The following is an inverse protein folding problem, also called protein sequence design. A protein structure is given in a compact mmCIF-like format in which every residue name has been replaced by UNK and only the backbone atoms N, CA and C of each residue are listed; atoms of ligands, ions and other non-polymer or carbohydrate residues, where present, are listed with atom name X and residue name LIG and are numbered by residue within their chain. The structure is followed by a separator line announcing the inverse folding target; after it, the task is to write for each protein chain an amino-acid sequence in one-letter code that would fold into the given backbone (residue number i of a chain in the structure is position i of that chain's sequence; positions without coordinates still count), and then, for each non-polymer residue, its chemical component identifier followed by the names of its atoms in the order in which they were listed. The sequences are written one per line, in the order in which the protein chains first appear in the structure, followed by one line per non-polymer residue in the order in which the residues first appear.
data_IF_710573788319
#
_entry.id   IF_710573788319
#
_cell.length_a   1.000
_cell.length_b   1.000
_cell.length_c   1.000
_cell.angle_alpha   90.00
_cell.angle_beta   90.00
_cell.angle_gamma   90.00
#
_symmetry.space_group_name_H-M   'P 1'
#
loop_
_entity.id
_entity.type
_entity.pdbx_description
1 polymer ?
#
# COMPACT_ATOMS: atom_id res chain seq x y z
N UNK A 1 10.38 -20.48 -13.91
CA UNK A 1 8.84 -21.23 -13.98
C UNK A 1 8.30 -20.94 -12.48
N UNK A 2 7.33 -20.07 -11.71
CA UNK A 2 6.59 -20.49 -10.84
C UNK A 2 5.60 -19.70 -11.45
N UNK A 3 4.48 -21.44 -11.26
CA UNK A 3 2.75 -20.57 -11.83
C UNK A 3 2.27 -20.30 -10.58
N UNK A 4 1.19 -19.01 -10.79
CA UNK A 4 -0.02 -18.87 -10.08
C UNK A 4 -0.95 -18.97 -10.90
N UNK A 5 -1.48 -20.59 -11.32
CA UNK A 5 -2.71 -20.96 -10.90
C UNK A 5 -4.00 -20.72 -9.59
N UNK A 6 -4.44 -19.85 -10.03
CA UNK A 6 -6.06 -20.29 -9.32
C UNK A 6 -6.89 -20.15 -9.85
N UNK A 7 -7.43 -21.12 -9.89
CA UNK A 7 -8.40 -21.74 -10.73
C UNK A 7 -10.27 -21.14 -10.82
N UNK A 8 -10.49 -21.25 -11.92
CA UNK A 8 -12.36 -20.84 -11.85
C UNK A 8 -12.72 -22.21 -11.59
N UNK A 9 -14.03 -21.80 -10.51
CA UNK A 9 -14.82 -22.62 -10.30
C UNK A 9 -15.92 -22.13 -9.31
N UNK A 10 -17.27 -21.98 -9.70
CA UNK A 10 -19.12 -22.15 -9.32
C UNK A 10 -18.65 -21.37 -8.09
N UNK A 11 -19.51 -20.48 -7.39
CA UNK A 11 -20.58 -20.65 -6.24
C UNK A 11 -20.99 -19.31 -6.13
N UNK A 12 -22.06 -19.01 -6.04
CA UNK A 12 -22.99 -17.69 -5.32
C UNK A 12 -23.01 -18.49 -4.09
N UNK A 13 -22.39 -17.34 -2.89
CA UNK A 13 -22.35 -17.13 -2.04
C UNK A 13 -22.99 -15.87 -1.65
N UNK A 14 -24.07 -15.08 -0.59
CA UNK A 14 -23.97 -13.60 -0.76
C UNK A 14 -23.71 -13.33 0.94
N UNK A 15 -23.25 -11.87 0.98
CA UNK A 15 -23.20 -11.33 1.82
C UNK A 15 -22.12 -11.44 3.61
N UNK A 16 -21.25 -11.74 3.35
CA UNK A 16 -20.29 -11.97 5.10
C UNK A 16 -19.81 -10.68 5.27
N UNK A 17 -20.55 -9.72 6.21
CA UNK A 17 -19.94 -9.00 7.58
C UNK A 17 -18.94 -8.34 7.30
N UNK A 18 -18.72 -7.08 7.30
CA UNK A 18 -17.80 -6.30 7.51
C UNK A 18 -15.80 -6.56 7.39
N UNK A 19 -15.60 -7.47 6.48
CA UNK A 19 -14.65 -7.55 5.69
C UNK A 19 -15.15 -7.23 4.11
N UNK A 20 -14.89 -5.92 3.29
CA UNK A 20 -14.68 -5.95 2.23
C UNK A 20 -13.84 -6.43 1.13
N UNK A 21 -14.14 -7.59 0.94
CA UNK A 21 -13.25 -8.31 0.40
C UNK A 21 -13.17 -7.99 -1.47
N UNK A 22 -12.13 -6.98 -2.04
CA UNK A 22 -12.51 -6.27 -2.97
C UNK A 22 -12.67 -7.22 -4.27
N UNK A 23 -12.94 -8.25 -4.41
CA UNK A 23 -13.23 -9.87 -5.12
C UNK A 23 -14.88 -9.30 -5.49
N UNK A 24 -15.20 -8.09 -5.90
CA UNK A 24 -16.71 -8.29 -6.56
C UNK A 24 -16.69 -8.40 -7.74
N UNK A 25 -16.91 -9.50 -7.91
CA UNK A 25 -16.98 -10.76 -9.10
C UNK A 25 -17.92 -10.09 -9.99
N UNK A 26 -18.77 -9.60 -9.53
CA UNK A 26 -20.12 -9.38 -10.01
C UNK A 26 -20.59 -7.98 -10.95
N UNK A 27 -19.91 -6.97 -10.74
CA UNK A 27 -19.81 -5.93 -11.40
C UNK A 27 -19.08 -5.96 -12.86
N UNK A 28 -20.90 -5.90 -13.91
CA UNK A 28 -20.31 -5.72 -15.32
C UNK A 28 -21.50 -4.69 -15.65
N UNK A 29 -22.16 -3.99 -15.28
CA UNK A 29 -22.71 -2.62 -15.63
C UNK A 29 -22.34 -1.39 -15.20
N UNK A 30 -22.25 -0.17 -15.92
CA UNK A 30 -21.80 1.07 -15.08
C UNK A 30 -23.18 1.39 -14.71
N UNK A 31 -23.94 0.62 -14.68
CA UNK A 31 -25.66 1.40 -13.94
C UNK A 31 -25.57 0.33 -12.63
N UNK A 32 -24.59 -0.68 -12.35
CA UNK A 32 -24.62 -1.05 -10.92
C UNK A 32 -23.72 -0.07 -10.37
N UNK A 33 -22.58 0.16 -11.19
CA UNK A 33 -21.66 1.38 -10.07
C UNK A 33 -22.31 2.60 -9.57
N UNK A 34 -22.97 2.95 -10.68
CA UNK A 34 -23.86 3.72 -10.19
C UNK A 34 -24.96 3.66 -9.09
N UNK A 35 -25.97 2.75 -9.21
CA UNK A 35 -26.49 2.39 -7.72
C UNK A 35 -25.96 2.39 -6.95
N UNK A 36 -24.55 1.77 -6.57
CA UNK A 36 -23.57 1.46 -5.56
C UNK A 36 -23.37 2.80 -5.15
N UNK A 37 -22.86 3.71 -6.25
CA UNK A 37 -22.36 4.86 -5.72
C UNK A 37 -23.63 6.17 -5.22
N UNK A 38 -24.58 5.67 -5.56
CA UNK A 38 -25.93 6.35 -5.00
C UNK A 38 -26.49 5.99 -3.40
N UNK A 39 -26.27 4.70 -3.61
CA UNK A 39 -26.30 3.90 -1.94
C UNK A 39 -25.51 4.36 -1.08
N UNK A 40 -24.12 4.39 -1.18
CA UNK A 40 -23.15 4.85 -0.12
C UNK A 40 -23.31 6.38 -0.25
N UNK A 41 -23.54 7.46 -1.02
CA UNK A 41 -23.53 8.76 -0.77
C UNK A 41 -24.91 8.46 0.37
N UNK A 42 -26.00 7.97 -0.09
CA UNK A 42 -27.11 7.88 0.63
C UNK A 42 -26.46 7.59 2.13
N UNK A 43 -25.55 6.81 2.49
CA UNK A 43 -25.21 6.39 3.80
C UNK A 43 -24.04 7.33 4.49
N UNK A 44 -23.36 7.84 3.42
CA UNK A 44 -22.39 9.33 4.18
C UNK A 44 -21.50 8.94 3.87
N UNK A 45 -21.07 7.39 3.04
CA UNK A 45 -20.06 6.94 3.31
C UNK A 45 -18.88 7.79 2.30
N UNK A 46 -17.94 8.42 2.12
CA UNK A 46 -17.44 9.54 1.21
C UNK A 46 -16.06 8.41 0.75
N UNK A 47 -15.48 7.23 1.94
CA UNK A 47 -14.00 6.27 1.18
C UNK A 47 -14.17 5.28 2.04
N UNK A 48 -13.94 4.22 1.64
CA UNK A 48 -14.11 3.15 2.68
C UNK A 48 -12.41 2.80 3.27
N UNK A 49 -12.70 2.41 4.38
CA UNK A 49 -11.35 2.08 4.91
C UNK A 49 -10.47 0.81 4.85
N UNK A 50 -9.38 0.55 3.95
CA UNK A 50 -8.60 -0.27 3.26
C UNK A 50 -8.11 -1.62 4.38
N UNK A 51 -8.29 -2.29 4.23
CA UNK A 51 -7.49 -3.54 5.01
C UNK A 51 -6.77 -4.46 3.47
N UNK A 52 -7.20 -4.08 2.77
CA UNK A 52 -6.14 -5.07 1.22
C UNK A 52 -5.04 -5.02 1.06
N UNK A 53 -4.17 -5.62 0.44
CA UNK A 53 -2.51 -5.12 0.01
C UNK A 53 -2.89 -4.27 -1.08
N UNK A 54 -1.82 -3.34 -1.18
CA UNK A 54 -1.53 -2.60 -2.65
C UNK A 54 -1.75 -3.58 -4.17
N UNK A 55 -1.32 -4.53 -3.86
CA UNK A 55 -1.10 -5.51 -5.10
C UNK A 55 -2.73 -5.83 -5.56
N UNK A 56 -3.38 -6.41 -4.30
CA UNK A 56 -4.76 -6.92 -4.90
C UNK A 56 -5.57 -6.02 -4.77
N UNK A 57 -5.82 -4.78 -4.80
CA UNK A 57 -6.04 -3.31 -5.18
C UNK A 57 -5.63 -3.28 -6.76
N UNK A 58 -4.31 -3.04 -7.10
CA UNK A 58 -3.93 -2.99 -8.30
C UNK A 58 -4.68 -4.07 -9.55
N UNK A 59 -4.49 -5.43 -9.27
CA UNK A 59 -4.98 -6.49 -9.91
C UNK A 59 -6.61 -6.44 -10.39
N UNK A 60 -7.27 -5.60 -8.91
CA UNK A 60 -9.00 -5.65 -9.36
C UNK A 60 -9.60 -4.38 -9.91
N UNK A 61 -8.53 -3.42 -9.78
CA UNK A 61 -8.64 -2.41 -10.95
C UNK A 61 -8.90 -2.50 -12.41
N UNK A 62 -7.56 -3.24 -12.39
CA UNK A 62 -7.09 -3.76 -13.69
C UNK A 62 -8.33 -5.17 -14.69
N UNK A 63 -9.05 -5.63 -13.71
CA UNK A 63 -9.96 -6.11 -13.98
C UNK A 63 -11.07 -5.60 -14.30
N UNK A 64 -11.39 -4.74 -13.38
CA UNK A 64 -12.62 -4.13 -13.71
C UNK A 64 -12.61 -2.91 -14.65
N UNK A 65 -11.46 -2.49 -15.14
CA UNK A 65 -11.21 -1.71 -16.14
C UNK A 65 -10.94 -2.89 -17.53
N UNK A 66 -10.93 -3.92 -17.47
CA UNK A 66 -11.21 -5.18 -18.75
C UNK A 66 -12.47 -5.28 -18.85
N UNK A 67 -13.09 -5.98 -17.48
CA UNK A 67 -14.35 -5.95 -17.78
C UNK A 67 -15.11 -5.24 -18.48
N UNK A 68 -15.12 -4.38 -18.34
CA UNK A 68 -16.14 -2.63 -18.56
C UNK A 68 -15.84 -2.34 -19.41
N UNK A 69 -14.55 -3.12 -20.49
CA UNK A 69 -14.03 -2.45 -21.77
C UNK A 69 -13.71 -0.89 -21.52
N UNK A 70 -13.38 -0.42 -20.74
CA UNK A 70 -12.87 1.05 -20.25
C UNK A 70 -12.47 2.19 -21.27
N UNK A 71 -11.81 1.37 -22.24
CA UNK A 71 -10.98 2.13 -23.61
C UNK A 71 -12.78 2.63 -24.11
N UNK A 72 -13.39 2.34 -24.19
CA UNK A 72 -15.10 1.86 -25.14
C UNK A 72 -15.62 2.62 -24.42
N UNK A 73 -15.45 2.79 -23.10
CA UNK A 73 -16.77 4.01 -22.40
C UNK A 73 -16.57 4.91 -23.18
N UNK A 74 -18.20 5.99 -22.42
CA UNK A 74 -17.92 7.36 -22.79
C UNK A 74 -17.46 8.41 -21.66
N UNK A 75 -17.66 9.26 -22.26
CA UNK A 75 -16.78 10.14 -21.16
C UNK A 75 -17.31 10.21 -20.01
N UNK A 76 -19.07 10.15 -20.13
CA UNK A 76 -20.26 10.20 -18.97
C UNK A 76 -19.65 8.76 -17.49
N UNK A 77 -19.38 7.73 -18.41
CA UNK A 77 -19.74 6.42 -17.95
C UNK A 77 -18.20 6.32 -17.36
N UNK A 78 -17.05 7.17 -17.79
CA UNK A 78 -15.96 7.11 -17.18
C UNK A 78 -15.57 7.93 -16.13
N UNK A 79 -16.81 9.06 -15.87
CA UNK A 79 -16.35 9.83 -14.56
C UNK A 79 -17.27 8.43 -13.59
N UNK A 80 -18.46 7.55 -14.11
CA UNK A 80 -18.87 6.88 -12.87
C UNK A 80 -18.01 5.93 -12.38
N UNK A 81 -17.17 5.35 -13.31
CA UNK A 81 -16.25 4.39 -12.90
C UNK A 81 -14.67 5.10 -11.87
N UNK A 82 -14.38 6.17 -12.58
CA UNK A 82 -13.70 6.95 -11.79
C UNK A 82 -13.96 7.22 -10.04
N UNK A 83 -15.38 7.89 -9.77
CA UNK A 83 -15.95 7.90 -7.99
C UNK A 83 -16.35 6.29 -7.64
N UNK A 84 -16.93 5.10 -8.61
CA UNK A 84 -16.29 3.96 -7.92
C UNK A 84 -14.94 3.46 -7.75
N UNK A 85 -14.36 3.79 -8.04
CA UNK A 85 -12.70 3.26 -7.99
C UNK A 85 -12.22 3.82 -6.42
N UNK A 86 -12.41 5.48 -6.64
CA UNK A 86 -12.03 6.13 -5.35
C UNK A 86 -12.58 5.49 -4.66
N UNK A 87 -14.13 5.21 -3.96
CA UNK A 87 -15.27 4.88 -3.04
C UNK A 87 -14.43 3.35 -2.28
N UNK A 88 -14.07 2.90 -3.27
CA UNK A 88 -13.36 1.49 -2.44
C UNK A 88 -12.28 1.14 -2.73
N UNK A 89 -11.50 1.86 -3.73
CA UNK A 89 -9.71 1.61 -3.19
C UNK A 89 -9.35 2.39 -1.96
N UNK A 90 -10.12 3.68 -1.58
CA UNK A 90 -9.67 4.58 -1.21
C UNK A 90 -8.56 5.40 -1.53
N UNK A 91 -8.48 5.48 -2.63
CA UNK A 91 -7.12 6.70 -3.06
C UNK A 91 -7.77 7.75 -3.38
N UNK A 92 -6.80 9.13 -3.77
CA UNK A 92 -7.30 10.32 -3.79
C UNK A 92 -7.69 9.91 -5.59
N UNK A 93 -8.56 10.92 -5.98
CA UNK A 93 -8.24 10.99 -7.28
C UNK A 93 -7.31 11.48 -8.12
N UNK A 94 -6.21 11.36 -7.76
CA UNK A 94 -5.01 11.91 -8.30
C UNK A 94 -4.41 10.79 -8.63
N UNK A 95 -4.24 9.96 -7.74
CA UNK A 95 -3.61 8.70 -7.65
C UNK A 95 -4.68 7.87 -8.87
N UNK A 96 -5.83 7.78 -9.13
CA UNK A 96 -6.64 6.58 -9.87
C UNK A 96 -6.45 7.46 -11.38
N UNK A 97 -6.09 8.86 -11.64
CA UNK A 97 -5.82 9.02 -13.05
C UNK A 97 -5.17 9.22 -13.44
N UNK A 98 -3.94 8.87 -12.23
CA UNK A 98 -2.64 8.44 -12.89
C UNK A 98 -2.69 6.71 -13.39
N UNK A 99 -3.53 5.56 -12.30
CA UNK A 99 -3.71 4.48 -12.73
C UNK A 99 -4.29 4.14 -13.50
N UNK A 100 -5.43 5.00 -14.13
CA UNK A 100 -6.28 4.92 -15.56
C UNK A 100 -5.42 5.30 -16.68
N UNK A 101 -4.57 6.33 -16.21
CA UNK A 101 -3.98 7.03 -17.18
C UNK A 101 -2.40 5.37 -17.62
N UNK A 102 -1.68 5.37 -17.21
CA UNK A 102 -1.01 3.76 -16.94
C UNK A 102 -1.70 2.69 -17.70
N UNK A 103 -2.77 2.55 -17.51
CA UNK A 103 -3.73 1.34 -17.94
C UNK A 103 -3.76 1.53 -19.66
N UNK A 104 -4.21 3.37 -19.57
CA UNK A 104 -4.57 3.19 -21.24
C UNK A 104 -3.27 3.39 -22.29
N UNK A 105 -1.58 3.66 -21.45
CA UNK A 105 -0.70 3.48 -22.03
C UNK A 105 -0.40 1.87 -22.14
N UNK A 106 -0.29 1.00 -21.12
CA UNK A 106 0.14 -0.04 -20.97
C UNK A 106 -0.67 -1.11 -21.06
N UNK A 107 -1.78 -0.99 -20.88
CA UNK A 107 -2.99 -1.93 -21.15
C UNK A 107 -2.83 -2.67 -19.86
N UNK A 108 -2.93 -2.57 -18.83
CA UNK A 108 -2.51 -2.88 -17.53
C UNK A 108 -1.76 -1.69 -16.43
N UNK A 109 -2.54 -1.72 -15.22
CA UNK A 109 -1.65 -1.14 -14.02
C UNK A 109 -0.90 -2.34 -13.77
N UNK A 110 0.86 -1.41 -13.76
CA UNK A 110 1.92 -2.47 -13.24
C UNK A 110 2.90 -1.12 -12.10
N UNK A 111 2.86 -1.37 -11.00
CA UNK A 111 3.73 -0.60 -10.21
C UNK A 111 5.61 -0.55 -10.97
N UNK A 112 6.32 0.38 -11.17
CA UNK A 112 7.39 0.02 -11.39
C UNK A 112 8.48 -0.07 -9.89
N UNK A 113 8.71 -0.96 -9.71
CA UNK A 113 9.32 -1.22 -8.27
C UNK A 113 10.44 0.12 -7.82
N UNK A 114 10.77 0.12 -7.07
CA UNK A 114 11.72 1.42 -6.74
C UNK A 114 12.78 0.96 -6.67
N UNK A 115 13.87 1.28 -7.62
CA UNK A 115 15.29 0.78 -8.25
C UNK A 115 15.90 2.09 -7.27
N UNK A 116 15.87 2.04 -5.61
CA UNK A 116 17.21 2.60 -5.73
C UNK A 116 17.99 1.65 -4.73
N UNK A 117 19.26 1.84 -4.82
CA UNK A 117 20.37 1.33 -4.01
C UNK A 117 20.31 1.95 -2.83
N UNK A 118 19.97 0.47 -1.97
CA UNK A 118 19.79 0.55 -0.33
C UNK A 118 21.13 0.45 -0.09
N UNK A 119 21.76 1.14 -0.04
CA UNK A 119 22.87 1.29 1.08
C UNK A 119 22.88 -0.22 2.19
N UNK A 120 23.63 -0.71 2.78
CA UNK A 120 23.13 -1.73 3.52
C UNK A 120 23.51 -0.69 4.61
N UNK A 121 22.55 -0.86 5.41
CA UNK A 121 22.33 -0.27 7.16
C UNK A 121 22.87 -1.14 7.95
N UNK A 122 24.22 -1.23 8.50
CA UNK A 122 25.00 -1.36 9.19
C UNK A 122 24.94 -0.50 10.38
N UNK A 123 23.76 -0.70 11.12
CA UNK A 123 24.02 -0.80 12.82
C UNK A 123 24.84 -1.64 13.20
N UNK A 124 25.92 -1.05 13.12
CA UNK A 124 27.27 -1.56 14.49
C UNK A 124 26.57 -0.32 15.62
N UNK A 125 26.11 -1.42 16.65
CA UNK A 125 26.27 -0.85 17.81
C UNK A 125 27.33 -0.06 18.61
N UNK A 126 28.06 0.09 18.04
CA UNK A 126 29.29 1.03 18.85
C UNK A 126 29.30 2.23 17.60
N UNK A 127 28.54 3.07 17.82
CA UNK A 127 28.61 4.53 17.61
C UNK A 127 29.29 5.10 18.99
N UNK A 128 30.25 4.02 19.48
CA UNK A 128 30.64 4.46 20.49
C UNK A 128 32.47 4.36 20.40
N UNK A 129 33.13 4.89 19.80
CA UNK A 129 34.36 4.91 19.70
C UNK A 129 34.87 4.10 21.05
N UNK A 130 35.60 3.35 21.20
CA UNK A 130 35.91 2.64 22.47
C UNK A 130 37.06 3.41 23.17
N UNK A 131 36.83 4.54 22.98
CA UNK A 131 38.02 5.83 23.54
C UNK A 131 37.66 7.15 23.55
N UNK A 132 37.99 7.48 24.99
CA UNK A 132 37.73 8.74 25.23
C UNK A 132 39.01 9.35 25.08
N UNK A 133 38.88 10.83 24.50
CA UNK A 133 39.89 11.34 24.31
C UNK A 133 40.84 12.22 25.51
N UNK A 134 41.75 11.82 25.84
CA UNK A 134 42.76 12.28 26.60
C UNK A 134 43.51 13.70 26.43
N UNK A 135 44.29 14.32 27.58
CA UNK A 135 44.91 15.41 27.30
C UNK A 135 46.44 15.08 26.08
N UNK A 136 46.14 16.01 25.30
CA UNK A 136 47.63 16.01 23.97
C UNK A 136 47.17 15.01 22.95
N UNK A 137 45.84 14.71 22.97
CA UNK A 137 45.18 13.78 21.82
C UNK A 137 45.56 12.18 22.27
N UNK A 138 45.77 12.04 23.37
CA UNK A 138 45.84 10.30 23.83
C UNK A 138 44.53 9.69 23.93
N UNK A 139 44.47 8.79 23.12
CA UNK A 139 43.13 7.56 22.98
C UNK A 139 43.45 7.18 24.66
N UNK A 140 42.36 7.20 25.26
CA UNK A 140 41.98 6.19 26.55
C UNK A 140 41.13 5.45 26.38
N UNK A 141 41.57 3.72 26.68
CA UNK A 141 40.52 3.27 26.06
C UNK A 141 38.95 3.43 27.34
N UNK A 142 37.82 3.23 27.06
CA UNK A 142 36.93 3.05 27.71
C UNK A 142 36.49 2.48 28.67
N UNK A 143 36.58 2.37 29.95
CA UNK A 143 36.55 1.10 30.76
C UNK A 143 35.28 0.77 31.79
N UNK A 144 33.87 0.67 31.47
CA UNK A 144 32.92 0.62 32.19
C UNK A 144 32.80 0.44 33.83
N UNK A 145 34.14 -0.39 33.74
CA UNK A 145 34.38 -0.81 35.24
C UNK A 145 35.08 -0.04 36.20
N UNK A 146 35.75 1.04 35.60
CA UNK A 146 36.41 1.93 36.25
C UNK A 146 35.70 2.88 36.40
N UNK A 147 35.06 3.39 35.68
CA UNK A 147 33.37 4.38 36.05
C UNK A 147 32.82 3.56 37.27
N UNK A 148 32.28 2.24 36.96
CA UNK A 148 31.37 1.94 38.16
C UNK A 148 32.42 2.00 39.61
N UNK A 149 33.75 2.16 39.59
CA UNK A 149 34.27 1.84 41.09
C UNK A 149 33.99 3.57 41.21
N UNK A 150 34.38 4.33 40.28
CA UNK A 150 34.61 5.94 41.15
C UNK A 150 33.45 6.29 40.96
N UNK A 151 32.13 5.70 40.67
CA UNK A 151 30.67 6.16 40.95
C UNK A 151 30.39 5.58 42.32
N UNK A 152 31.10 4.50 42.19
CA UNK A 152 30.52 3.72 44.02
C UNK A 152 31.09 4.76 44.74
N UNK A 153 32.74 4.91 44.83
CA UNK A 153 33.53 5.33 45.92
C UNK A 153 32.68 7.10 46.20
N UNK A 154 32.25 7.24 45.11
CA UNK A 154 31.72 8.74 45.36
C UNK A 154 30.13 8.80 46.00
N UNK A 155 29.80 7.56 45.92
CA UNK A 155 28.20 7.06 46.97
C UNK A 155 28.67 6.87 48.29
N UNK A 156 29.75 5.89 48.65
CA UNK A 156 30.10 5.81 49.64
C UNK A 156 31.17 5.83 50.20
#
# INVERSE_FOLDING_TARGET
MSVYEISRDTGSVPLTLLGIDIQDDSITSVAQLQALIKAAEALGVETVKRKNSMVEVYGWMNDILLRLKYRSLRKKEKGIVRKYLRLYSGYAESHIDHLISMYAIEGKIKRRPRTQPVFPTTYTGKGTDPYVMGPKGSKMEWSDEEVIREELSRLY
#
